data_IF_754066572674
#
_entry.id   IF_754066572674
#
_cell.length_a   1.000
_cell.length_b   1.000
_cell.length_c   1.000
_cell.angle_alpha   90.00
_cell.angle_beta   90.00
_cell.angle_gamma   90.00
#
_symmetry.space_group_name_H-M   'P 1'
#
loop_
_entity.id
_entity.type
_entity.pdbx_description
1 polymer ?
#
# COMPACT_ATOMS: atom_id res chain seq x y z
N UNK A 1 -22.15 -10.39 -0.87
CA UNK A 1 -21.46 -10.53 0.74
C UNK A 1 -21.02 -12.06 0.99
N UNK A 2 -21.98 -13.02 0.18
CA UNK A 2 -21.50 -14.36 0.52
C UNK A 2 -19.64 -14.69 -0.03
N UNK A 3 -19.66 -14.56 -1.51
CA UNK A 3 -18.11 -14.59 -1.51
C UNK A 3 -17.14 -13.99 -1.33
N UNK A 4 -17.61 -12.86 -0.73
CA UNK A 4 -16.33 -12.25 0.30
C UNK A 4 -15.79 -13.09 1.50
N UNK A 5 -17.08 -13.48 2.20
CA UNK A 5 -16.72 -14.46 3.03
C UNK A 5 -16.25 -15.93 2.73
N UNK A 6 -16.73 -16.26 1.45
CA UNK A 6 -15.84 -17.42 1.36
C UNK A 6 -14.57 -17.25 0.96
N UNK A 7 -14.16 -15.99 0.28
CA UNK A 7 -12.81 -15.97 0.11
C UNK A 7 -11.95 -15.47 1.34
N UNK A 8 -12.29 -14.84 2.04
CA UNK A 8 -11.99 -14.69 3.43
C UNK A 8 -11.35 -16.17 4.18
N UNK A 9 -12.38 -16.64 4.04
CA UNK A 9 -12.50 -18.10 4.52
C UNK A 9 -11.59 -18.89 4.50
N UNK A 10 -11.95 -19.01 2.73
CA UNK A 10 -10.82 -19.90 2.04
C UNK A 10 -9.08 -19.44 2.45
N UNK A 11 -9.35 -18.34 2.03
CA UNK A 11 -7.64 -17.78 2.78
C UNK A 11 -7.18 -18.38 4.08
N UNK A 12 -7.77 -18.02 5.01
CA UNK A 12 -7.64 -18.25 6.62
C UNK A 12 -7.17 -20.24 6.57
N UNK A 13 -8.17 -20.77 5.84
CA UNK A 13 -7.80 -22.09 6.04
C UNK A 13 -7.12 -22.66 4.95
N UNK A 14 -6.39 -22.09 4.23
CA UNK A 14 -5.47 -22.45 3.22
C UNK A 14 -4.18 -22.13 3.85
N UNK A 15 -4.11 -21.17 4.23
CA UNK A 15 -2.62 -20.39 4.09
C UNK A 15 -1.22 -20.76 4.72
N UNK A 16 -1.65 -21.63 5.53
CA UNK A 16 -0.88 -22.54 6.26
C UNK A 16 -0.42 -23.67 5.61
N UNK A 17 -0.64 -24.09 4.39
CA UNK A 17 -0.38 -25.03 3.26
C UNK A 17 0.47 -24.25 2.22
N UNK A 18 0.47 -22.49 2.13
CA UNK A 18 2.05 -21.85 1.26
C UNK A 18 3.21 -22.72 2.01
N UNK A 19 4.05 -23.01 0.79
CA UNK A 19 5.52 -23.37 1.61
C UNK A 19 6.48 -21.83 1.74
N UNK A 20 5.81 -20.88 1.21
CA UNK A 20 6.74 -19.43 0.85
C UNK A 20 6.55 -18.45 1.76
N UNK A 21 6.81 -17.93 2.86
CA UNK A 21 6.93 -16.98 3.75
C UNK A 21 6.23 -15.63 2.94
N UNK A 22 6.99 -15.61 1.72
CA UNK A 22 6.37 -14.03 1.25
C UNK A 22 4.92 -14.26 0.33
N UNK A 23 4.73 -15.14 -0.14
CA UNK A 23 3.41 -15.72 -0.32
C UNK A 23 2.37 -15.21 0.75
N UNK A 24 2.58 -16.29 1.89
CA UNK A 24 2.00 -16.13 2.68
C UNK A 24 1.49 -14.54 3.16
N UNK A 25 2.90 -13.57 3.43
CA UNK A 25 2.34 -12.06 4.05
C UNK A 25 1.27 -11.51 2.66
N UNK A 26 1.94 -12.01 1.23
CA UNK A 26 1.16 -11.01 0.18
C UNK A 26 -0.47 -11.23 0.60
N UNK A 27 -0.87 -12.65 0.88
CA UNK A 27 -2.10 -12.90 1.04
C UNK A 27 -2.51 -12.80 2.38
N UNK A 28 -1.61 -12.51 3.15
CA UNK A 28 -2.73 -12.12 4.61
C UNK A 28 -2.92 -10.60 4.27
N UNK A 29 -1.88 -10.04 3.46
CA UNK A 29 -2.28 -8.20 3.97
C UNK A 29 -3.49 -8.60 2.50
N UNK A 30 -3.71 -9.00 1.58
CA UNK A 30 -4.69 -9.23 0.45
C UNK A 30 -5.86 -8.95 1.02
N UNK A 31 -6.20 -10.14 2.30
CA UNK A 31 -6.89 -10.50 3.16
C UNK A 31 -7.54 -9.33 3.79
N UNK A 32 -6.33 -8.86 4.61
CA UNK A 32 -6.79 -7.40 5.74
C UNK A 32 -6.89 -6.39 5.21
N UNK A 33 -6.53 -6.20 3.90
CA UNK A 33 -7.08 -5.22 3.22
C UNK A 33 -8.38 -5.03 2.90
N UNK A 34 -8.77 -6.82 2.43
CA UNK A 34 -10.10 -6.65 1.90
C UNK A 34 -11.49 -6.15 3.37
N UNK A 35 -10.90 -6.73 4.45
CA UNK A 35 -11.47 -6.72 5.95
C UNK A 35 -11.55 -4.93 6.30
N UNK A 36 -10.02 -4.26 5.95
CA UNK A 36 -10.31 -3.46 6.54
C UNK A 36 -10.97 -2.17 5.42
N UNK A 37 -11.36 -2.48 3.71
CA UNK A 37 -12.41 -1.89 3.08
C UNK A 37 -13.95 -1.99 3.55
N UNK A 38 -13.76 -3.51 3.99
CA UNK A 38 -15.51 -3.71 4.59
C UNK A 38 -15.67 -3.35 5.92
N UNK A 39 -14.68 -2.88 6.62
CA UNK A 39 -14.97 -2.19 7.78
C UNK A 39 -15.67 -1.01 7.88
N UNK A 40 -16.07 -0.44 8.32
CA UNK A 40 -16.60 1.22 8.91
C UNK A 40 -16.04 2.13 8.65
N UNK A 41 -14.79 2.14 9.10
CA UNK A 41 -13.90 3.27 8.91
C UNK A 41 -13.49 2.76 7.19
N UNK A 42 -13.12 2.16 6.52
CA UNK A 42 -13.00 1.61 4.99
C UNK A 42 -13.79 2.10 3.97
N UNK A 43 -15.18 1.77 4.76
CA UNK A 43 -16.79 1.78 4.14
C UNK A 43 -16.88 3.50 4.19
N UNK A 44 -16.14 4.25 5.16
CA UNK A 44 -16.66 5.86 4.88
C UNK A 44 -15.84 6.38 3.95
N UNK A 45 -13.95 5.87 4.13
CA UNK A 45 -13.14 6.23 3.28
C UNK A 45 -13.92 5.98 1.91
N UNK A 46 -14.46 4.91 1.53
CA UNK A 46 -14.83 4.70 0.11
C UNK A 46 -16.39 5.67 -0.42
N UNK A 47 -16.88 6.34 0.78
CA UNK A 47 -17.90 6.95 0.25
C UNK A 47 -17.19 8.74 0.07
N UNK A 48 -16.54 8.78 0.74
CA UNK A 48 -15.87 9.77 0.86
C UNK A 48 -15.26 10.36 -0.61
N UNK A 49 -14.41 8.55 -1.06
CA UNK A 49 -13.82 8.67 -2.27
C UNK A 49 -14.93 8.59 -3.62
N UNK A 50 -15.84 8.21 -3.39
CA UNK A 50 -17.18 7.98 -4.29
C UNK A 50 -17.27 9.84 -4.87
N UNK A 51 -17.08 10.51 -3.81
CA UNK A 51 -17.65 11.88 -4.19
C UNK A 51 -16.43 12.94 -4.68
N UNK A 52 -15.40 12.25 -4.42
CA UNK A 52 -14.04 13.06 -5.35
C UNK A 52 -14.16 12.73 -6.73
N UNK A 53 -12.93 13.69 -7.08
CA UNK A 53 -12.60 13.70 -8.91
C UNK A 53 -12.07 12.28 -9.59
N UNK A 54 -11.35 11.12 -8.56
CA UNK A 54 -10.99 10.00 -9.11
C UNK A 54 -12.02 8.70 -9.07
N UNK A 55 -12.93 9.32 -8.68
CA UNK A 55 -13.72 8.03 -8.71
C UNK A 55 -14.37 7.70 -10.09
N UNK A 56 -14.20 8.36 -11.03
CA UNK A 56 -14.54 8.78 -12.34
C UNK A 56 -13.39 8.70 -13.50
N UNK A 57 -12.07 9.00 -13.08
CA UNK A 57 -11.13 9.14 -13.33
C UNK A 57 -10.60 7.88 -14.18
N UNK A 58 -10.61 8.30 -15.55
CA UNK A 58 -10.03 6.72 -16.28
C UNK A 58 -9.05 6.31 -16.39
N UNK A 59 -7.54 7.16 -15.97
CA UNK A 59 -6.25 7.21 -15.83
C UNK A 59 -5.90 7.15 -15.22
N UNK A 60 -6.71 7.38 -14.07
CA UNK A 60 -6.35 7.73 -12.49
C UNK A 60 -5.51 6.08 -11.94
N UNK A 61 -5.32 5.13 -12.63
CA UNK A 61 -4.80 3.59 -12.26
C UNK A 61 -3.24 3.94 -12.69
N UNK A 62 -3.10 4.39 -13.68
CA UNK A 62 -2.30 4.83 -14.25
C UNK A 62 -1.19 5.83 -13.84
N UNK A 63 -2.13 6.83 -13.60
CA UNK A 63 -1.36 8.08 -12.77
C UNK A 63 -0.86 7.24 -11.17
N UNK A 64 -1.56 6.43 -10.87
CA UNK A 64 -1.28 5.74 -8.89
C UNK A 64 0.02 5.42 -9.69
N UNK A 65 0.09 4.10 -10.40
CA UNK A 65 1.05 3.36 -10.62
C UNK A 65 2.67 4.67 -10.92
N UNK A 66 2.31 5.60 -12.01
CA UNK A 66 3.56 6.68 -12.07
C UNK A 66 3.90 7.10 -10.45
N UNK A 67 2.86 7.71 -10.08
CA UNK A 67 3.40 8.02 -8.90
C UNK A 67 3.56 7.27 -8.03
N UNK A 68 4.09 6.18 -7.75
CA UNK A 68 4.29 5.01 -6.36
C UNK A 68 5.91 4.86 -7.41
N UNK A 69 5.41 4.63 -8.48
CA UNK A 69 6.84 4.24 -8.96
C UNK A 69 7.64 5.87 -9.08
N UNK A 70 7.45 6.99 -8.89
CA UNK A 70 8.30 8.10 -8.84
C UNK A 70 8.79 8.03 -7.37
N UNK A 71 7.99 8.02 -6.43
CA UNK A 71 8.40 7.55 -4.59
C UNK A 71 9.26 6.74 -4.78
N UNK A 72 9.32 5.31 -5.50
CA UNK A 72 9.96 4.30 -5.04
C UNK A 72 11.31 4.77 -5.72
N UNK A 73 11.84 5.11 -7.24
CA UNK A 73 12.87 5.79 -7.51
C UNK A 73 13.54 6.59 -6.77
N UNK A 74 12.90 7.43 -6.08
CA UNK A 74 13.47 8.64 -4.91
C UNK A 74 13.54 7.64 -3.67
N UNK A 75 13.21 6.52 -3.53
CA UNK A 75 13.97 5.83 -2.33
C UNK A 75 14.73 4.98 -2.53
N UNK A 76 15.23 4.15 -3.68
CA UNK A 76 16.02 3.92 -4.19
C UNK A 76 17.18 4.59 -4.27
N UNK A 77 16.70 5.73 -5.15
CA UNK A 77 18.06 6.85 -5.10
C UNK A 77 18.79 7.22 -4.03
N UNK A 78 18.18 7.44 -3.19
CA UNK A 78 18.11 7.73 -1.28
C UNK A 78 19.19 6.68 -0.67
N UNK A 79 18.84 5.50 -0.91
CA UNK A 79 19.48 4.63 -0.17
C UNK A 79 20.78 4.16 -1.00
N UNK A 80 21.12 4.04 -2.49
CA UNK A 80 22.10 4.13 -3.03
C UNK A 80 23.09 5.44 -2.28
N UNK A 81 22.79 6.59 -2.41
CA UNK A 81 23.32 7.65 -2.19
C UNK A 81 23.95 7.25 -0.78
N UNK A 82 23.77 7.31 0.18
CA UNK A 82 23.73 6.58 1.76
C UNK A 82 24.85 5.59 1.70
N UNK A 83 24.44 4.51 0.81
CA UNK A 83 25.16 3.54 0.93
C UNK A 83 26.75 3.81 0.33
N UNK A 84 26.59 4.94 -0.90
CA UNK A 84 28.23 5.60 -1.64
C UNK A 84 28.51 6.51 -0.45
N UNK A 85 27.86 7.09 0.11
CA UNK A 85 28.64 7.89 1.67
C UNK A 85 29.21 7.21 2.38
N UNK A 86 28.55 6.30 2.54
CA UNK A 86 29.23 4.78 3.79
C UNK A 86 30.46 4.33 3.47
N UNK A 87 30.30 4.71 1.77
CA UNK A 87 31.80 3.67 2.11
C UNK A 87 32.91 4.85 1.63
N UNK A 88 32.54 5.53 0.82
CA UNK A 88 33.47 7.26 1.28
C UNK A 88 34.22 7.65 2.33
N UNK A 89 33.23 6.89 3.73
CA UNK A 89 33.81 7.41 4.83
C UNK A 89 34.22 5.87 5.81
N UNK A 90 34.50 4.97 4.74
CA UNK A 90 35.18 3.65 4.98
C UNK A 90 34.49 2.87 6.12
N UNK A 91 33.11 3.13 5.93
CA UNK A 91 32.18 2.50 7.16
C UNK A 91 31.04 1.39 6.08
N UNK A 92 30.86 0.07 6.86
CA UNK A 92 29.68 -0.55 5.95
C UNK A 92 28.45 0.04 6.59
N UNK A 93 27.27 -0.11 5.27
CA UNK A 93 25.81 0.45 5.62
C UNK A 93 24.81 -0.60 5.89
N UNK A 94 24.95 0.31 7.19
CA UNK A 94 23.98 -0.76 8.01
C UNK A 94 22.64 -0.94 7.75
N UNK A 95 21.97 -1.81 7.51
CA UNK A 95 20.32 -1.96 7.27
C UNK A 95 19.49 -1.53 8.01
N UNK A 96 19.98 -0.60 9.41
CA UNK A 96 19.33 -0.51 10.21
C UNK A 96 18.93 1.32 9.40
N UNK A 97 20.06 1.71 8.61
CA UNK A 97 20.03 3.04 8.06
C UNK A 97 18.93 3.07 7.16
N UNK A 98 18.26 2.07 6.55
CA UNK A 98 17.06 2.05 5.90
C UNK A 98 16.17 2.86 6.48
N UNK A 99 15.53 2.24 7.57
CA UNK A 99 14.21 2.80 8.22
C UNK A 99 14.15 4.55 7.63
N UNK A 100 14.63 5.34 7.72
CA UNK A 100 14.59 7.10 7.63
C UNK A 100 13.81 6.85 6.17
N UNK A 101 14.28 6.25 5.05
CA UNK A 101 14.22 5.90 3.89
C UNK A 101 12.96 5.48 3.52
N UNK A 102 12.51 4.83 4.25
CA UNK A 102 11.18 3.52 4.19
C UNK A 102 10.26 4.68 5.41
N UNK A 103 10.50 5.52 5.88
CA UNK A 103 9.68 6.74 6.42
C UNK A 103 9.28 7.60 5.19
N UNK A 104 9.81 8.44 4.33
CA UNK A 104 10.34 9.10 3.47
C UNK A 104 9.23 8.62 2.38
N UNK A 105 9.66 7.10 2.43
CA UNK A 105 8.84 6.40 1.19
C UNK A 105 7.17 6.56 1.58
N UNK A 106 7.27 6.18 2.54
CA UNK A 106 5.50 5.95 3.18
C UNK A 106 4.44 7.33 2.99
N UNK A 107 5.52 8.58 3.68
CA UNK A 107 5.17 9.69 3.84
C UNK A 107 4.70 10.52 1.86
N UNK A 108 5.72 10.17 1.07
CA UNK A 108 5.56 10.50 -0.43
C UNK A 108 4.37 10.04 -1.08
N UNK A 109 4.30 8.29 -0.54
CA UNK A 109 3.01 7.82 -1.02
C UNK A 109 1.61 8.61 -0.94
N UNK A 110 1.89 8.52 0.79
CA UNK A 110 0.85 9.22 1.32
C UNK A 110 0.53 10.68 1.07
N UNK A 111 1.34 11.52 1.17
CA UNK A 111 1.33 12.78 0.46
C UNK A 111 0.62 13.39 -0.77
N UNK A 112 1.19 12.07 -1.97
CA UNK A 112 1.08 12.22 -3.28
C UNK A 112 -0.58 11.57 -3.98
N UNK A 113 -1.19 10.76 -2.98
CA UNK A 113 -1.97 10.41 -3.04
C UNK A 113 -3.21 11.45 -2.48
N UNK A 114 -2.98 11.77 -1.25
CA UNK A 114 -3.92 13.18 -0.92
C UNK A 114 -3.87 14.16 -1.77
N UNK A 115 -2.62 14.69 -2.31
CA UNK A 115 -2.68 15.51 -3.29
C UNK A 115 -3.74 15.24 -4.33
N UNK A 116 -3.71 14.05 -5.45
CA UNK A 116 -3.78 13.70 -6.51
C UNK A 116 -5.69 13.36 -6.36
N UNK A 117 -6.39 12.55 -5.06
CA UNK A 117 -7.16 12.73 -4.89
C UNK A 117 -8.26 13.29 -3.91
N UNK A 118 -7.49 13.54 -3.28
CA UNK A 118 -8.07 14.65 -1.67
C UNK A 118 -7.85 13.39 -0.40
N UNK A 119 -7.94 14.14 0.59
CA UNK A 119 -7.88 13.20 1.83
C UNK A 119 -8.19 12.01 2.13
N UNK A 120 -8.94 11.39 1.58
CA UNK A 120 -9.39 10.20 2.52
C UNK A 120 -8.41 9.04 1.06
N UNK A 121 -7.82 10.02 0.24
CA UNK A 121 -7.24 8.34 -0.56
C UNK A 121 -5.54 8.60 0.32
N UNK A 122 -5.22 10.09 0.58
CA UNK A 122 -3.92 9.40 1.70
C UNK A 122 -4.23 8.99 3.14
N UNK A 123 -5.12 8.99 3.42
CA UNK A 123 -5.84 8.07 4.72
C UNK A 123 -5.64 6.56 4.55
N UNK A 124 -6.60 6.00 3.11
CA UNK A 124 -6.64 4.66 2.79
C UNK A 124 -4.95 4.43 2.45
N UNK A 125 -4.43 5.14 1.66
CA UNK A 125 -3.34 4.66 1.58
C UNK A 125 -1.92 4.52 2.79
N UNK A 126 -2.27 5.42 3.83
CA UNK A 126 -1.37 5.45 4.93
C UNK A 126 -2.23 3.96 5.88
N UNK A 127 -3.27 3.80 5.51
CA UNK A 127 -3.97 2.09 6.27
C UNK A 127 -3.24 0.95 5.60
N UNK A 128 -3.69 0.88 4.24
CA UNK A 128 -2.76 -0.11 3.37
C UNK A 128 -1.61 -0.17 3.98
N UNK A 129 -0.35 0.85 3.55
CA UNK A 129 0.68 0.67 4.12
C UNK A 129 1.27 0.00 5.36
N UNK A 130 0.17 0.34 6.33
CA UNK A 130 0.23 -0.24 7.36
C UNK A 130 0.09 -1.85 7.60
N UNK A 131 -1.31 -2.06 6.65
CA UNK A 131 -1.21 -3.70 6.66
C UNK A 131 -0.34 -4.48 5.98
N UNK A 132 0.01 -3.53 5.08
CA UNK A 132 1.02 -4.56 4.04
C UNK A 132 2.77 -4.29 4.69
N UNK A 133 2.74 -3.48 5.82
CA UNK A 133 3.99 -3.18 6.21
C UNK A 133 3.78 -3.52 7.67
N UNK A 134 3.05 -4.88 8.02
CA UNK A 134 2.98 -5.40 9.98
C UNK A 134 4.51 -6.51 9.53
N UNK A 135 4.04 -7.92 8.63
CA UNK A 135 4.66 -8.73 8.98
C UNK A 135 5.97 -8.64 8.09
N UNK A 136 6.71 -8.24 7.44
CA UNK A 136 7.73 -8.30 6.58
C UNK A 136 9.53 -7.80 6.87
N UNK A 137 9.04 -6.66 8.37
CA UNK A 137 10.25 -5.84 8.47
C UNK A 137 10.67 -6.36 10.18
N UNK A 138 10.32 -7.45 10.93
CA UNK A 138 10.86 -8.14 11.61
C UNK A 138 12.62 -8.21 11.48
N UNK A 139 12.73 -8.87 10.40
CA UNK A 139 14.04 -9.06 9.61
C UNK A 139 15.26 -7.73 9.48
N UNK A 140 14.54 -6.49 9.39
CA UNK A 140 15.75 -5.53 8.99
C UNK A 140 15.53 -4.57 10.55
N UNK A 141 15.09 -4.66 11.91
CA UNK A 141 14.56 -4.13 12.94
C UNK A 141 14.61 -2.55 12.79
N UNK A 142 14.07 -2.18 11.23
CA UNK A 142 13.49 -0.66 10.63
C UNK A 142 11.94 -1.74 10.78
N UNK A 143 11.23 -0.77 10.62
CA UNK A 143 9.69 -1.17 10.24
C UNK A 143 9.61 -0.65 8.60
N UNK A 144 9.30 -1.73 7.42
CA UNK A 144 8.82 -1.36 6.18
C UNK A 144 9.35 -1.07 5.33
N UNK A 145 9.95 -2.53 4.49
CA UNK A 145 10.41 -2.61 2.90
C UNK A 145 9.34 -1.71 1.72
N UNK A 146 10.07 -1.08 0.43
CA UNK A 146 9.02 -0.39 0.06
C UNK A 146 8.43 -1.48 -1.32
N UNK A 147 8.94 -2.52 -1.52
CA UNK A 147 9.01 -3.38 -3.03
C UNK A 147 7.45 -4.01 -2.87
N UNK A 148 7.07 -4.80 -1.54
CA UNK A 148 6.08 -5.74 -1.51
C UNK A 148 4.55 -4.53 -0.72
N UNK A 149 5.18 -3.62 -0.21
CA UNK A 149 3.70 -2.40 -0.06
C UNK A 149 3.26 -1.66 -1.14
N UNK A 150 4.15 -1.28 -2.04
CA UNK A 150 3.84 -1.07 -3.70
C UNK A 150 3.24 -2.10 -4.52
N UNK A 151 3.52 -3.20 -4.61
CA UNK A 151 2.39 -4.55 -4.73
C UNK A 151 0.66 -4.58 -4.12
N UNK A 152 0.84 -4.65 -3.04
CA UNK A 152 -0.24 -4.60 -2.17
C UNK A 152 -1.37 -2.70 -2.42
N UNK A 153 -0.40 -2.08 -2.78
CA UNK A 153 -1.20 -0.63 -2.70
C UNK A 153 -1.52 -0.55 -4.36
N UNK A 154 -0.90 -1.44 -5.32
CA UNK A 154 -1.13 -1.68 -6.68
C UNK A 154 -2.52 -2.23 -7.14
N UNK A 155 -2.69 -3.25 -6.03
CA UNK A 155 -3.85 -4.01 -6.34
C UNK A 155 -5.04 -3.42 -5.22
N UNK A 156 -4.81 -3.03 -4.26
CA UNK A 156 -5.89 -2.22 -3.40
C UNK A 156 -6.62 -1.38 -3.97
N UNK A 157 -6.00 0.21 -4.82
CA UNK A 157 -6.09 1.35 -5.16
C UNK A 157 -7.46 0.87 -6.42
N UNK A 158 -7.15 0.26 -7.21
CA UNK A 158 -8.12 0.41 -8.14
C UNK A 158 -9.29 -0.79 -7.52
N UNK A 159 -9.33 -1.63 -6.51
CA UNK A 159 -10.35 -2.15 -5.71
C UNK A 159 -11.55 -1.37 -5.17
N UNK A 160 -10.25 0.13 -4.36
CA UNK A 160 -11.22 0.69 -4.09
C UNK A 160 -12.05 2.11 -4.97
N UNK A 161 -11.23 2.03 -5.84
CA UNK A 161 -11.58 3.46 -6.75
C UNK A 161 -12.99 2.27 -7.88
N UNK A 162 -13.00 1.59 -8.54
CA UNK A 162 -13.70 0.71 -8.48
C UNK A 162 -15.43 0.76 -7.39
N UNK A 163 -15.03 0.92 -6.65
CA UNK A 163 -16.29 0.63 -5.81
C UNK A 163 -16.86 1.88 -5.59
N UNK A 164 -16.08 2.64 -5.39
CA UNK A 164 -16.40 4.10 -5.21
C UNK A 164 -17.03 4.75 -6.72
N UNK A 165 -16.88 4.21 -7.65
CA UNK A 165 -17.38 4.81 -9.20
C UNK A 165 -18.82 3.66 -9.01
N UNK A 166 -19.04 2.59 -8.39
CA UNK A 166 -20.25 2.20 -8.32
C UNK A 166 -20.83 2.96 -7.51
N UNK A 167 -20.89 3.27 -6.24
CA UNK A 167 -21.43 3.87 -5.45
C UNK A 167 -22.22 5.65 -6.50
N UNK A 168 -20.98 6.35 -6.68
CA UNK A 168 -21.60 7.16 -6.86
C UNK A 168 -22.84 7.15 -8.36
N UNK A 169 -22.53 6.02 -8.93
CA UNK A 169 -23.50 5.39 -10.02
C UNK A 169 -24.72 5.37 -9.59
N UNK A 170 -24.82 4.87 -8.07
CA UNK A 170 -26.21 4.67 -7.85
C UNK A 170 -26.87 5.47 -6.99
N UNK A 171 -26.22 6.71 -6.43
CA UNK A 171 -26.34 7.45 -5.70
C UNK A 171 -27.30 8.78 -6.68
N UNK A 172 -27.15 8.48 -7.87
CA UNK A 172 -28.13 10.03 -9.40
C UNK A 172 -29.11 8.86 -9.59
#
# INVERSE_FOLDING_TARGET
MSELSNLTTCIATNLDSCTKTSIKNEIRAVKDIIVYMCSEEGQQVVLDLADSSCANDPLIETRMEIMMMGCLEDFQFGIQMAQLEAYFEGREFNISEVCPFIDELHVCIVNNGAEMCGPAMGSFLSSIWGIASRDQFTQFGCHQEAAVTRRALKRAVPMLLKRAALIRKYRK
#
